data_IF_448485614225
#
_entry.id   IF_448485614225
#
_cell.length_a   1.000
_cell.length_b   1.000
_cell.length_c   1.000
_cell.angle_alpha   90.00
_cell.angle_beta   90.00
_cell.angle_gamma   90.00
#
_symmetry.space_group_name_H-M   'P 1'
#
loop_
_entity.id
_entity.type
_entity.pdbx_description
1 polymer ?
#
# COMPACT_ATOMS: atom_id res chain seq x y z
N UNK A 1 19.89 -8.81 0.42
CA UNK A 1 19.14 -7.83 -0.20
C UNK A 1 18.69 -6.71 0.29
N UNK A 2 18.42 -5.89 -0.37
CA UNK A 2 18.49 -4.27 -0.18
C UNK A 2 16.91 -4.17 0.28
N UNK A 3 17.33 -3.09 1.53
CA UNK A 3 16.21 -2.88 2.40
C UNK A 3 15.37 -1.62 1.95
N UNK A 4 14.35 -1.43 1.44
CA UNK A 4 13.78 -0.17 0.92
C UNK A 4 13.12 0.78 2.22
N UNK A 5 13.54 1.88 1.74
CA UNK A 5 13.06 3.35 2.52
C UNK A 5 12.21 3.79 2.15
N UNK A 6 10.74 2.97 2.78
CA UNK A 6 9.27 4.05 2.40
C UNK A 6 8.86 4.54 3.52
N UNK A 7 8.70 6.21 3.51
CA UNK A 7 8.15 6.96 3.92
C UNK A 7 6.84 7.04 4.13
N UNK A 8 5.65 6.92 5.20
CA UNK A 8 4.50 6.94 5.24
C UNK A 8 3.57 7.92 5.98
N UNK A 9 2.92 9.09 6.15
CA UNK A 9 2.70 10.09 6.79
C UNK A 9 1.42 9.82 7.38
N UNK A 10 0.86 8.92 7.12
CA UNK A 10 -0.27 8.22 7.07
C UNK A 10 -0.26 7.34 8.91
N UNK A 11 -0.84 8.37 9.52
CA UNK A 11 0.26 7.41 11.18
C UNK A 11 -1.57 6.38 11.43
N UNK A 12 -2.40 6.49 11.09
CA UNK A 12 -3.54 5.85 11.20
C UNK A 12 -3.02 4.18 10.04
N UNK A 13 -2.64 4.24 9.34
CA UNK A 13 -2.32 2.81 8.48
C UNK A 13 -1.43 1.64 9.20
N UNK A 14 -1.86 0.46 9.27
CA UNK A 14 -0.96 -0.63 9.96
C UNK A 14 0.32 -0.45 9.85
N UNK A 15 1.04 -0.50 8.83
CA UNK A 15 2.41 -0.14 8.28
C UNK A 15 3.09 0.63 8.76
N UNK A 16 2.31 1.89 9.27
CA UNK A 16 3.45 3.10 9.85
C UNK A 16 4.06 2.43 11.22
N UNK A 17 4.94 3.11 11.12
CA UNK A 17 6.36 3.52 12.03
C UNK A 17 6.66 4.74 12.74
N UNK A 18 7.41 4.55 14.11
CA UNK A 18 8.14 5.91 14.20
C UNK A 18 8.66 6.81 13.38
N UNK A 19 8.76 8.01 12.74
CA UNK A 19 9.40 8.87 12.32
C UNK A 19 8.76 8.70 10.76
N UNK A 20 7.60 8.47 10.82
CA UNK A 20 7.02 8.58 9.36
C UNK A 20 7.62 7.69 8.62
N UNK A 21 7.74 6.11 9.14
CA UNK A 21 8.38 4.72 8.15
C UNK A 21 7.07 4.43 7.99
N UNK A 22 7.03 3.15 6.84
CA UNK A 22 6.13 2.38 6.20
C UNK A 22 6.94 1.09 6.29
N UNK A 23 6.61 -0.06 7.27
CA UNK A 23 7.50 -1.45 7.68
C UNK A 23 6.84 -2.36 7.06
N UNK A 24 5.69 -1.71 5.87
CA UNK A 24 5.68 -2.75 4.83
C UNK A 24 6.64 -3.77 4.29
N UNK A 25 6.53 -4.88 4.21
CA UNK A 25 7.37 -5.70 3.57
C UNK A 25 7.34 -5.36 1.83
N UNK A 26 6.12 -5.08 1.56
CA UNK A 26 6.19 -4.71 0.00
C UNK A 26 5.33 -3.76 -0.06
N UNK A 27 5.00 -2.45 -0.86
CA UNK A 27 3.54 -1.93 -1.25
C UNK A 27 3.12 -1.78 -2.38
N UNK A 28 1.88 -1.37 -2.80
CA UNK A 28 1.70 -1.13 -3.71
C UNK A 28 1.26 0.70 -4.04
N UNK A 29 1.73 1.27 -4.94
CA UNK A 29 1.33 2.93 -5.30
C UNK A 29 0.04 2.40 -6.43
N UNK A 30 -0.56 2.60 -7.01
CA UNK A 30 -2.00 2.21 -7.74
C UNK A 30 -2.45 4.28 -8.18
N UNK A 31 -3.16 4.06 -9.56
CA UNK A 31 -3.78 4.64 -9.44
C UNK A 31 -5.23 5.32 -8.71
N UNK A 32 -5.97 6.49 -8.49
CA UNK A 32 -7.01 6.17 -6.78
C UNK A 32 -8.19 5.65 -8.52
N UNK A 33 -8.71 5.37 -9.28
CA UNK A 33 -9.28 5.10 -10.02
C UNK A 33 -9.49 3.53 -9.92
N UNK A 34 -7.98 2.81 -10.09
CA UNK A 34 -7.99 1.71 -9.70
C UNK A 34 -7.99 1.26 -7.98
N UNK A 35 -7.71 1.82 -7.26
CA UNK A 35 -7.54 1.58 -5.74
C UNK A 35 -9.13 1.40 -4.85
N UNK A 36 -9.46 2.50 -6.10
CA UNK A 36 -11.53 2.50 -5.24
C UNK A 36 -12.25 1.28 -6.34
N UNK A 37 -11.66 0.23 -7.21
CA UNK A 37 -12.54 -0.41 -7.65
C UNK A 37 -11.79 -1.54 -7.40
N UNK A 38 -10.91 -1.90 -6.40
CA UNK A 38 -10.41 -3.07 -6.27
C UNK A 38 -10.45 -3.18 -5.05
N UNK A 39 -10.57 -4.88 -4.53
CA UNK A 39 -10.93 -5.04 -3.26
C UNK A 39 -9.51 -4.98 -2.30
N UNK A 40 -9.28 -4.94 -1.08
CA UNK A 40 -8.08 -5.68 -0.45
C UNK A 40 -7.45 -6.47 -0.24
N UNK A 41 -7.52 -7.45 -0.78
CA UNK A 41 -6.81 -8.31 -1.59
C UNK A 41 -5.40 -8.42 -2.92
N UNK A 42 -6.33 -7.29 -3.68
CA UNK A 42 -5.77 -6.76 -4.64
C UNK A 42 -4.75 -5.68 -4.52
N UNK A 43 -3.37 -6.51 -3.98
CA UNK A 43 -2.38 -5.31 -3.11
C UNK A 43 -0.94 -6.09 -4.10
N UNK A 44 0.48 -5.49 -3.50
CA UNK A 44 1.50 -5.76 -4.04
C UNK A 44 1.95 -6.80 -3.86
N UNK A 45 1.28 -8.32 -3.49
CA UNK A 45 1.72 -9.55 -4.16
C UNK A 45 1.12 -10.09 -4.92
N UNK A 46 0.30 -9.25 -5.42
CA UNK A 46 -0.53 -9.55 -6.79
C UNK A 46 0.02 -8.91 -8.18
N UNK A 47 1.10 -7.89 -7.87
CA UNK A 47 1.77 -6.40 -8.90
C UNK A 47 2.08 -7.34 -10.23
N UNK A 48 2.73 -8.47 -10.06
CA UNK A 48 3.11 -9.07 -11.32
C UNK A 48 1.78 -8.99 -12.43
N UNK A 49 0.69 -9.64 -11.70
CA UNK A 49 -0.61 -9.69 -12.95
C UNK A 49 -1.51 -8.46 -12.80
N UNK A 50 -0.99 -7.16 -12.44
CA UNK A 50 -1.93 -6.36 -12.89
C UNK A 50 -1.44 -5.43 -13.58
N UNK A 51 -2.38 -5.06 -14.68
CA UNK A 51 -2.03 -4.06 -15.77
C UNK A 51 -2.12 -2.83 -15.22
N UNK A 52 -0.42 -2.11 -15.46
CA UNK A 52 0.01 -0.50 -15.43
C UNK A 52 -1.40 0.43 -15.45
N UNK A 53 -2.06 1.40 -14.89
CA UNK A 53 -2.56 2.55 -15.39
C UNK A 53 -1.91 3.51 -15.50
N UNK A 54 -1.96 4.38 -16.69
CA UNK A 54 -1.44 5.89 -16.36
C UNK A 54 -2.01 7.07 -15.57
N UNK A 55 -1.66 7.62 -15.14
CA UNK A 55 -1.90 8.80 -14.02
C UNK A 55 -0.91 10.38 -14.79
N UNK A 56 -1.38 11.33 -15.02
CA UNK A 56 -0.77 12.45 -15.07
C UNK A 56 -0.60 13.23 -13.89
N UNK A 57 -0.86 12.88 -12.64
CA UNK A 57 -0.15 13.74 -11.09
C UNK A 57 -0.27 12.86 -9.83
N UNK A 58 1.18 13.21 -9.16
CA UNK A 58 0.94 12.38 -7.88
C UNK A 58 -0.21 12.32 -7.35
N UNK A 59 -1.62 13.41 -7.08
CA UNK A 59 -2.70 14.00 -6.65
C UNK A 59 -3.68 12.53 -7.36
N UNK A 60 -3.61 12.21 -8.21
CA UNK A 60 -3.87 10.92 -8.55
C UNK A 60 -3.61 9.63 -8.43
N UNK A 61 -2.95 8.97 -7.22
CA UNK A 61 -2.37 8.15 -6.83
C UNK A 61 -2.52 8.00 -5.19
N UNK A 62 -2.94 6.35 -5.24
CA UNK A 62 -3.00 5.85 -3.73
C UNK A 62 -1.48 5.27 -3.79
N UNK A 63 -1.56 4.72 -1.89
CA UNK A 63 -1.13 3.60 -1.75
C UNK A 63 -2.20 2.64 -1.01
N UNK A 64 -2.16 1.48 -2.17
CA UNK A 64 -3.41 0.45 -1.88
C UNK A 64 -3.30 -0.63 -0.90
N UNK A 65 -1.90 -0.60 -0.12
CA UNK A 65 -1.58 -1.41 0.66
C UNK A 65 -2.11 -0.70 2.13
N UNK A 66 -2.39 0.35 1.99
CA UNK A 66 -3.10 1.07 2.79
C UNK A 66 -4.14 0.27 3.97
N UNK A 67 -3.92 -0.32 4.79
CA UNK A 67 -5.22 -0.57 5.91
C UNK A 67 -4.93 0.31 6.82
N UNK A 68 -6.23 0.60 7.53
CA UNK A 68 -6.39 0.95 8.90
C UNK A 68 -5.75 0.12 10.01
N UNK A 69 -5.06 0.34 10.82
CA UNK A 69 -4.23 -0.38 11.95
C UNK A 69 -5.27 -0.99 12.89
N UNK A 70 -6.82 -0.87 13.24
CA UNK A 70 -7.56 -1.46 14.12
C UNK A 70 -8.88 -1.84 12.80
N UNK A 71 -8.39 -2.16 11.70
CA UNK A 71 -9.49 -2.92 10.68
C UNK A 71 -9.38 -4.32 10.93
N UNK A 72 -10.27 -5.14 10.53
CA UNK A 72 -10.34 -6.25 10.80
C UNK A 72 -9.36 -7.38 9.28
N UNK A 73 -9.12 -5.59 8.46
CA UNK A 73 -8.50 -6.38 7.21
C UNK A 73 -7.21 -6.26 7.47
N UNK A 74 -6.38 -6.31 8.16
CA UNK A 74 -4.84 -5.70 8.45
C UNK A 74 -4.00 -6.94 7.60
N UNK A 75 -4.81 -8.17 7.36
CA UNK A 75 -4.40 -9.72 6.96
C UNK A 75 -4.25 -10.04 5.35
N UNK A 76 -5.75 -9.48 5.27
CA UNK A 76 -6.34 -9.50 3.65
C UNK A 76 -5.23 -9.71 2.80
N UNK A 77 -4.36 -8.61 2.62
CA UNK A 77 -3.47 -8.13 1.19
C UNK A 77 -2.06 -9.10 1.74
N UNK A 78 -2.05 -9.92 2.76
CA UNK A 78 -0.94 -10.64 2.73
C UNK A 78 0.64 -10.05 3.01
N UNK A 79 0.33 -8.59 3.40
CA UNK A 79 1.74 -7.35 3.09
C UNK A 79 1.89 -7.89 4.62
N UNK A 80 2.90 -7.60 5.09
CA UNK A 80 3.82 -8.05 6.72
C UNK A 80 4.77 -6.54 6.98
N UNK A 81 4.67 -6.74 8.45
CA UNK A 81 5.21 -5.64 8.86
C UNK A 81 6.96 -6.14 9.06
N UNK A 82 8.21 -5.20 8.33
CA UNK A 82 9.58 -5.91 8.74
C UNK A 82 10.24 -4.93 9.48
#
# INVERSE_FOLDING_TARGET
MTQQHIHCTVNNCHYWQQGNKCVANEILVASDQFGANQPDNVDANMSQNLTPTPVNTCMSTCCKSFVAGNSPQTTVDGIKKQ
#
